data_IF_158253762454
#
_entry.id   IF_158253762454
#
_cell.length_a   1.000
_cell.length_b   1.000
_cell.length_c   1.000
_cell.angle_alpha   90.00
_cell.angle_beta   90.00
_cell.angle_gamma   90.00
#
_symmetry.space_group_name_H-M   'P 1'
#
loop_
_entity.id
_entity.type
_entity.pdbx_description
1 polymer ?
#
# COMPACT_ATOMS: atom_id res chain seq x y z
N UNK A 1 -4.70 -8.54 0.92
CA UNK A 1 -5.12 -7.15 0.98
C UNK A 1 -4.63 -6.13 0.94
N UNK A 2 -5.60 -5.70 -0.03
CA UNK A 2 -4.95 -4.04 -0.58
C UNK A 2 -5.91 -2.74 0.08
N UNK A 3 -5.15 -1.81 0.39
CA UNK A 3 -6.29 -0.75 0.80
C UNK A 3 -6.08 0.24 -0.06
N UNK A 4 -7.74 0.47 -0.66
CA UNK A 4 -7.48 1.48 -1.45
C UNK A 4 -7.98 3.07 -1.67
N UNK A 5 -7.62 3.54 -2.45
CA UNK A 5 -7.67 4.97 -2.94
C UNK A 5 -8.33 5.05 -3.78
N UNK A 6 -9.14 6.14 -3.48
CA UNK A 6 -10.60 6.53 -4.02
C UNK A 6 -11.18 7.47 -5.43
N UNK A 7 -9.47 7.46 -6.17
CA UNK A 7 -9.04 7.45 -7.04
C UNK A 7 -9.07 6.29 -8.38
N UNK A 8 -9.67 4.90 -7.74
CA UNK A 8 -9.41 3.59 -8.60
C UNK A 8 -10.91 3.36 -8.69
N UNK A 9 -11.45 3.19 -10.00
CA UNK A 9 -12.71 2.61 -10.08
C UNK A 9 -13.08 1.45 -9.19
N UNK A 10 -14.04 1.31 -8.84
CA UNK A 10 -14.35 -0.49 -8.40
C UNK A 10 -16.33 -0.56 -9.17
N UNK A 11 -16.18 -2.18 -9.47
CA UNK A 11 -16.68 -2.46 -10.52
C UNK A 11 -17.90 -3.40 -9.98
N UNK A 12 -17.85 -4.44 -8.32
CA UNK A 12 -18.46 -4.84 -7.74
C UNK A 12 -18.21 -4.73 -6.37
N UNK A 13 -19.16 -5.02 -5.22
CA UNK A 13 -19.63 -4.95 -4.21
C UNK A 13 -18.74 -4.12 -2.78
N UNK A 14 -18.66 -4.53 -1.61
CA UNK A 14 -18.44 -4.11 -0.25
C UNK A 14 -16.54 -4.46 0.27
N UNK A 15 -16.51 -5.43 -0.51
CA UNK A 15 -14.75 -6.35 -0.88
C UNK A 15 -14.90 -6.57 -2.01
N UNK A 16 -14.29 -5.45 -2.78
CA UNK A 16 -14.37 -5.98 -4.82
C UNK A 16 -13.43 -6.29 -5.02
N UNK A 17 -13.44 -7.62 -5.80
CA UNK A 17 -12.27 -7.86 -6.54
C UNK A 17 -11.81 -7.24 -7.62
N UNK A 18 -10.08 -6.94 -7.04
CA UNK A 18 -9.48 -5.97 -7.85
C UNK A 18 -9.69 -6.48 -9.10
N UNK A 19 -9.78 -5.86 -10.03
CA UNK A 19 -9.08 -6.15 -11.23
C UNK A 19 -8.10 -4.80 -11.75
N UNK A 20 -6.75 -4.56 -11.21
CA UNK A 20 -6.54 -3.52 -11.50
C UNK A 20 -5.37 -3.94 -12.31
N UNK A 21 -4.58 -3.31 -13.32
CA UNK A 21 -3.41 -2.65 -14.24
C UNK A 21 -2.37 -1.64 -13.26
N UNK A 22 -1.30 -2.04 -12.88
CA UNK A 22 -0.11 -1.85 -12.47
C UNK A 22 1.09 -1.59 -13.28
N UNK A 23 1.08 -1.10 -13.92
CA UNK A 23 2.65 -0.94 -14.72
C UNK A 23 3.26 -1.88 -14.69
N UNK A 24 2.71 -2.74 -15.78
CA UNK A 24 3.80 -4.45 -16.46
C UNK A 24 4.00 -5.44 -15.11
N UNK A 25 3.48 -5.55 -14.43
CA UNK A 25 3.31 -6.81 -13.10
C UNK A 25 2.85 -7.96 -14.83
N UNK A 26 3.72 -8.61 -14.75
CA UNK A 26 3.53 -9.73 -15.77
C UNK A 26 2.29 -11.00 -15.42
N UNK A 27 1.47 -10.89 -14.94
CA UNK A 27 0.52 -11.61 -13.85
C UNK A 27 -0.73 -10.53 -13.67
N UNK A 28 -1.66 -10.78 -15.28
CA UNK A 28 -2.42 -9.42 -15.16
C UNK A 28 -3.74 -9.38 -14.16
N UNK A 29 -3.51 -10.14 -12.66
CA UNK A 29 -4.54 -9.84 -11.90
C UNK A 29 -4.43 -10.00 -10.43
N UNK A 30 -4.31 -8.84 -9.86
CA UNK A 30 -4.18 -8.98 -8.31
C UNK A 30 -5.61 -9.54 -7.72
N UNK A 31 -5.50 -10.68 -7.88
CA UNK A 31 -6.87 -11.25 -7.46
C UNK A 31 -6.50 -11.61 -5.74
N UNK A 32 -7.69 -10.57 -5.00
CA UNK A 32 -7.55 -9.55 -4.27
C UNK A 32 -8.49 -8.95 -3.22
N UNK A 33 -9.40 -9.46 -1.98
CA UNK A 33 -10.17 -8.03 -1.34
C UNK A 33 -9.60 -6.72 -1.31
N UNK A 34 -10.60 -5.92 -1.76
CA UNK A 34 -10.18 -3.81 -1.45
C UNK A 34 -10.84 -4.33 0.08
N UNK A 35 -10.26 -3.50 0.82
CA UNK A 35 -11.14 -2.85 1.48
C UNK A 35 -11.13 -1.53 1.72
N UNK A 36 -12.34 -0.47 1.64
CA UNK A 36 -12.37 0.75 1.56
C UNK A 36 -12.28 1.54 3.14
N UNK A 37 -11.56 2.77 3.22
CA UNK A 37 -11.25 3.06 4.48
C UNK A 37 -11.84 4.23 4.60
N UNK A 38 -12.30 4.01 6.15
CA UNK A 38 -12.93 5.16 6.63
C UNK A 38 -12.14 7.00 6.42
N UNK A 39 -12.47 7.80 6.38
CA UNK A 39 -11.53 9.09 6.40
C UNK A 39 -11.40 9.05 8.16
N UNK A 40 -9.73 8.10 8.66
CA UNK A 40 -9.32 8.02 9.21
C UNK A 40 -8.03 8.99 9.13
N UNK A 41 -6.88 8.63 10.35
CA UNK A 41 -5.38 8.80 9.89
C UNK A 41 -5.10 7.88 8.82
N UNK A 42 -5.73 6.50 9.08
CA UNK A 42 -5.27 5.49 8.04
C UNK A 42 -5.25 6.04 6.63
N UNK A 43 -6.18 7.10 6.12
CA UNK A 43 -6.45 7.42 5.32
C UNK A 43 -5.96 8.33 4.43
N UNK A 44 -5.28 9.53 5.35
CA UNK A 44 -3.84 10.33 5.14
C UNK A 44 -2.66 9.72 5.38
N UNK A 45 -2.08 8.56 6.02
CA UNK A 45 -1.15 7.68 5.89
C UNK A 45 -0.70 7.34 4.41
N UNK A 46 -2.24 6.42 3.84
CA UNK A 46 -2.33 5.93 2.99
C UNK A 46 -2.04 6.88 1.74
N UNK A 47 -2.88 7.89 1.40
CA UNK A 47 -2.24 8.91 0.57
C UNK A 47 -0.96 9.74 0.46
N UNK A 48 -0.46 9.74 1.63
CA UNK A 48 0.87 10.30 1.65
C UNK A 48 2.06 8.91 0.93
N UNK A 49 1.58 8.01 1.47
CA UNK A 49 2.63 6.55 1.23
C UNK A 49 2.39 6.37 -0.85
N UNK A 50 1.36 6.24 -0.99
CA UNK A 50 0.59 6.22 -2.57
C UNK A 50 1.47 7.11 -3.13
N UNK A 51 1.58 8.91 -2.61
CA UNK A 51 2.00 9.84 -3.54
C UNK A 51 3.88 10.24 -3.24
N UNK A 52 4.63 8.67 -3.04
CA UNK A 52 5.84 8.28 -2.65
C UNK A 52 6.53 9.45 -1.60
N UNK A 53 5.41 9.98 -0.59
CA UNK A 53 6.51 11.31 -0.09
C UNK A 53 7.59 11.03 1.08
N UNK A 54 7.73 9.64 1.20
CA UNK A 54 9.02 9.18 1.97
C UNK A 54 10.24 9.32 1.29
N UNK A 55 10.30 9.37 -0.03
CA UNK A 55 11.24 9.87 -0.77
C UNK A 55 11.33 10.69 -1.83
N UNK A 56 10.79 11.92 -1.47
CA UNK A 56 10.85 13.60 -1.98
C UNK A 56 12.43 13.56 -1.96
N UNK A 57 13.17 13.13 -0.73
CA UNK A 57 14.35 13.91 -0.60
C UNK A 57 15.28 12.80 -0.94
N UNK A 58 14.95 11.27 -1.46
CA UNK A 58 15.51 10.79 -2.54
C UNK A 58 16.38 11.17 -3.68
N UNK A 59 17.79 10.72 -3.76
CA UNK A 59 18.66 11.20 -5.39
C UNK A 59 17.42 10.75 -6.19
N UNK A 60 16.81 9.90 -6.31
CA UNK A 60 15.40 9.50 -7.51
C UNK A 60 14.27 9.72 -6.15
N UNK A 61 13.51 11.13 -6.73
CA UNK A 61 12.54 11.35 -6.17
C UNK A 61 11.31 10.60 -5.90
N UNK A 62 11.74 9.19 -6.45
CA UNK A 62 10.62 8.16 -7.24
C UNK A 62 11.15 6.99 -7.30
N UNK A 63 10.40 6.13 -7.36
CA UNK A 63 10.55 4.43 -7.26
C UNK A 63 10.85 3.94 -9.21
N UNK A 64 10.58 5.00 -9.75
CA UNK A 64 9.58 5.17 -11.91
C UNK A 64 10.91 3.83 -12.32
N UNK A 65 12.24 4.14 -11.79
CA UNK A 65 12.90 2.82 -12.56
C UNK A 65 13.62 2.05 -12.15
N UNK A 66 12.95 1.57 -10.21
CA UNK A 66 13.66 0.42 -9.74
C UNK A 66 13.87 0.62 -8.26
N UNK A 67 13.40 0.13 -7.34
CA UNK A 67 14.20 0.29 -5.79
C UNK A 67 15.62 0.33 -5.22
N UNK A 68 16.37 1.31 -5.56
CA UNK A 68 17.50 1.35 -5.11
C UNK A 68 18.03 1.40 -3.27
N UNK A 69 18.82 1.36 -2.59
CA UNK A 69 18.79 0.62 -1.20
C UNK A 69 17.94 2.47 -0.50
N UNK A 70 18.49 3.06 -0.92
CA UNK A 70 18.35 4.51 -0.65
C UNK A 70 16.08 4.72 -0.21
N UNK A 71 15.77 4.39 -1.24
CA UNK A 71 14.56 3.99 -1.13
C UNK A 71 13.70 3.01 0.02
N UNK A 72 14.37 1.78 0.13
CA UNK A 72 13.81 1.21 0.78
C UNK A 72 14.48 1.68 2.81
N UNK A 73 15.10 2.43 2.49
CA UNK A 73 16.13 2.74 4.27
C UNK A 73 14.50 3.96 4.10
N UNK A 74 14.68 5.07 3.09
CA UNK A 74 13.69 6.16 3.38
C UNK A 74 12.07 5.34 3.67
N UNK A 75 11.90 4.89 3.27
CA UNK A 75 10.47 3.98 3.50
C UNK A 75 10.39 3.51 4.64
N UNK A 76 10.74 2.33 5.16
CA UNK A 76 11.32 1.87 6.59
C UNK A 76 11.29 3.16 7.66
N UNK A 77 11.83 4.00 7.32
CA UNK A 77 12.14 5.57 8.25
C UNK A 77 10.87 6.12 8.32
N UNK A 78 9.83 6.25 7.22
CA UNK A 78 8.67 6.98 7.37
C UNK A 78 7.55 5.91 7.84
N UNK A 79 7.85 4.78 7.75
CA UNK A 79 7.53 3.95 8.53
C UNK A 79 7.18 4.02 9.88
N UNK A 80 8.68 4.10 10.56
CA UNK A 80 8.84 4.00 12.06
C UNK A 80 8.13 5.36 12.90
N UNK A 81 8.20 6.67 11.81
CA UNK A 81 7.68 8.30 12.05
C UNK A 81 6.68 7.94 12.15
N UNK A 82 5.59 7.06 11.32
CA UNK A 82 3.87 6.88 11.30
C UNK A 82 3.54 6.04 12.04
N UNK A 83 4.36 5.21 13.28
CA UNK A 83 4.38 3.64 14.28
C UNK A 83 3.65 2.93 13.52
N UNK A 84 4.27 2.68 12.26
CA UNK A 84 4.10 1.35 11.15
C UNK A 84 5.36 0.51 11.05
N UNK A 85 4.62 -0.31 10.58
CA UNK A 85 6.31 -1.54 10.13
C UNK A 85 5.76 -2.20 8.67
N UNK A 86 7.16 -2.09 7.86
CA UNK A 86 6.84 -2.87 6.91
C UNK A 86 6.80 -4.39 6.75
N UNK A 87 5.87 -4.77 5.64
CA UNK A 87 5.70 -6.19 5.37
C UNK A 87 6.70 -6.90 4.46
N UNK A 88 6.96 -7.70 3.66
CA UNK A 88 7.38 -8.36 2.96
C UNK A 88 8.17 -7.22 1.89
N UNK A 89 9.56 -7.18 2.19
CA UNK A 89 9.83 -5.55 1.53
C UNK A 89 10.96 -6.69 0.34
N UNK A 90 10.63 -7.57 -0.04
CA UNK A 90 11.37 -8.18 -1.33
C UNK A 90 9.94 -7.70 -2.46
N UNK A 91 8.79 -7.39 -1.82
CA UNK A 91 7.49 -6.71 -2.75
C UNK A 91 7.33 -5.02 -3.05
N UNK A 92 8.36 -4.56 -2.36
CA UNK A 92 8.69 -2.95 -2.45
C UNK A 92 9.07 -2.57 -3.83
N UNK A 93 8.05 -1.67 -4.66
CA UNK A 93 8.10 -1.57 -6.29
C UNK A 93 7.45 -0.58 -6.29
N UNK A 94 7.75 0.40 -7.62
CA UNK A 94 6.87 1.31 -7.51
C UNK A 94 5.03 1.27 -7.48
N UNK A 95 4.75 1.66 -7.20
CA UNK A 95 3.15 1.51 -6.51
C UNK A 95 2.68 0.66 -5.79
N UNK A 96 3.34 -0.11 -5.09
CA UNK A 96 3.23 -0.87 -4.11
C UNK A 96 4.27 -1.33 -3.33
N UNK A 97 3.49 -0.47 -2.07
CA UNK A 97 3.92 -0.63 -0.57
C UNK A 97 3.33 -1.57 0.46
N UNK A 98 4.27 -2.47 0.57
CA UNK A 98 4.50 -3.41 1.75
C UNK A 98 4.23 -2.68 3.33
N UNK A 99 3.00 -3.31 3.74
CA UNK A 99 3.08 -2.97 5.22
C UNK A 99 2.90 -4.72 5.70
N UNK A 100 3.23 -4.43 7.13
CA UNK A 100 3.04 -5.58 8.09
C UNK A 100 1.71 -5.74 8.40
N UNK A 101 1.20 -7.09 8.16
CA UNK A 101 -0.28 -6.98 8.92
C UNK A 101 0.04 -7.51 10.34
N UNK A 102 -0.56 -6.60 10.79
CA UNK A 102 -0.74 -6.43 12.26
C UNK A 102 -1.53 -6.39 12.98
N UNK A 103 -2.31 -6.26 14.24
CA UNK A 103 -3.58 -5.19 14.75
C UNK A 103 -3.12 -4.09 15.04
N UNK A 104 -1.88 -4.07 15.24
CA UNK A 104 -1.31 -2.49 15.64
C UNK A 104 -1.51 -1.72 14.17
N UNK A 105 -1.01 -2.11 13.08
CA UNK A 105 -1.63 -1.77 11.84
C UNK A 105 -2.82 -1.62 11.34
N UNK A 106 -3.79 -2.91 11.50
CA UNK A 106 -4.62 -2.43 11.15
C UNK A 106 -5.83 -1.76 12.28
N UNK A 107 -5.39 -1.24 13.68
CA UNK A 107 -5.91 -0.04 14.24
C UNK A 107 -5.82 1.04 13.91
N UNK A 108 -4.82 1.17 13.13
CA UNK A 108 -4.31 2.58 12.78
C UNK A 108 -5.43 2.97 11.41
N UNK A 109 -5.50 1.77 10.78
CA UNK A 109 -6.47 1.84 9.49
C UNK A 109 -8.14 1.80 9.63
N UNK A 110 -8.60 2.01 10.81
CA UNK A 110 -9.76 1.71 11.50
C UNK A 110 -10.30 0.19 11.77
N UNK A 111 -9.21 -1.18 11.26
CA UNK A 111 -10.03 -2.17 10.94
C UNK A 111 -9.50 -3.02 12.63
N UNK A 112 -9.68 -2.44 13.53
CA UNK A 112 -9.55 -3.39 14.64
C UNK A 112 -10.84 -4.56 14.95
N UNK A 113 -11.54 -4.87 14.32
CA UNK A 113 -12.86 -5.76 14.41
C UNK A 113 -12.42 -6.35 13.18
N UNK A 114 -11.84 -6.95 11.98
CA UNK A 114 -11.82 -7.13 10.84
C UNK A 114 -11.13 -8.40 11.32
N UNK A 115 -11.32 -9.66 10.86
CA UNK A 115 -11.44 -10.88 10.66
C UNK A 115 -10.61 -10.75 9.15
N UNK A 116 -8.93 -11.51 9.71
CA UNK A 116 -7.93 -11.03 8.56
C UNK A 116 -8.01 -12.64 8.53
N UNK A 117 -7.63 -13.50 6.81
CA UNK A 117 -7.50 -14.32 6.64
C UNK A 117 -6.21 -15.58 7.16
N UNK A 118 -5.44 -16.02 6.99
CA UNK A 118 -3.76 -16.51 7.39
C UNK A 118 -3.12 -16.38 6.34
N UNK A 119 -2.17 -16.17 6.24
CA UNK A 119 -1.31 -15.21 4.65
C UNK A 119 -1.62 -14.33 4.12
N UNK A 120 -2.45 -13.63 4.29
CA UNK A 120 -3.35 -12.58 3.94
C UNK A 120 -1.86 -11.28 4.07
N UNK A 121 -1.53 -10.66 2.85
CA UNK A 121 -0.34 -9.57 2.81
C UNK A 121 -1.31 -8.29 2.69
N UNK A 122 -0.44 -7.30 3.28
CA UNK A 122 -1.27 -5.74 3.29
C UNK A 122 -0.07 -5.00 2.47
N UNK A 123 -0.75 -4.29 1.23
CA UNK A 123 -0.52 -3.43 0.60
C UNK A 123 -1.16 -2.16 0.16
N UNK A 124 -0.48 -1.21 -0.03
CA UNK A 124 -1.11 -0.06 -0.50
C UNK A 124 -0.14 0.49 -1.78
N UNK A 125 -1.51 0.67 -2.44
CA UNK A 125 -1.54 0.80 -4.41
C UNK A 125 -1.14 2.01 -4.42
N UNK A 126 -0.09 2.36 -5.26
CA UNK A 126 0.17 3.81 -5.40
C UNK A 126 -0.61 4.39 -7.05
N UNK A 127 -0.30 5.92 -6.76
CA UNK A 127 -1.45 6.81 -8.23
C UNK A 127 -0.90 6.35 -9.99
N UNK A 128 0.99 5.51 -9.79
CA UNK A 128 1.09 4.98 -10.91
C UNK A 128 0.59 3.64 -11.48
N UNK A 129 -0.72 3.28 -10.90
CA UNK A 129 -1.30 2.01 -11.51
C UNK A 129 -2.71 3.00 -12.18
N UNK A 130 -2.04 2.89 -13.53
CA UNK A 130 -3.19 3.02 -14.87
C UNK A 130 -3.43 1.45 -15.28
#
# INVERSE_FOLDING_TARGET
MVFWHPSIRRDETDWGALSHTCNGFSGDQLNGYALELNPTRGCELMAALANEEFCRTCKADRIDYGVEVEHKEAYLAWLAKNVLAGGDMAQLKQAVYPLRLDRETLNIFGLDNTDIPAGTQLLVLGVNCD
#
